data_IF_102044956002
#
_entry.id   IF_102044956002
#
_cell.length_a   1.000
_cell.length_b   1.000
_cell.length_c   1.000
_cell.angle_alpha   90.00
_cell.angle_beta   90.00
_cell.angle_gamma   90.00
#
_symmetry.space_group_name_H-M   'P 1'
#
loop_
_entity.id
_entity.type
_entity.pdbx_description
1 polymer ?
#
# COMPACT_ATOMS: atom_id res chain seq x y z
N UNK A 1 5.02 17.11 7.84
CA UNK A 1 5.04 16.90 6.20
C UNK A 1 3.83 16.22 6.08
N UNK A 2 3.32 16.54 4.72
CA UNK A 2 1.82 15.87 3.94
C UNK A 2 1.89 14.23 4.32
N UNK A 3 1.03 13.66 5.08
CA UNK A 3 0.55 13.04 5.40
C UNK A 3 -0.06 12.20 4.09
N UNK A 4 0.07 10.89 3.18
CA UNK A 4 -0.29 10.06 2.10
C UNK A 4 -0.82 9.04 2.47
N UNK A 5 -1.90 8.64 1.96
CA UNK A 5 -2.42 7.61 2.00
C UNK A 5 -2.61 6.67 0.72
N UNK A 6 -1.95 5.53 0.69
CA UNK A 6 -1.45 4.86 -0.48
C UNK A 6 -1.80 3.38 -0.75
N UNK A 7 -2.65 3.32 -1.47
CA UNK A 7 -3.06 1.78 -1.53
C UNK A 7 -2.54 0.81 -2.17
N UNK A 8 -2.07 -0.28 -1.76
CA UNK A 8 -0.94 -0.84 -2.72
C UNK A 8 -2.50 -2.23 -3.02
N UNK A 9 -2.29 -3.03 -4.05
CA UNK A 9 -2.95 -4.17 -4.70
C UNK A 9 -2.09 -5.17 -4.89
N UNK A 10 -2.29 -6.75 -4.69
CA UNK A 10 -1.31 -7.26 -4.71
C UNK A 10 -1.76 -9.07 -5.79
N UNK A 11 -3.28 -8.49 -5.92
CA UNK A 11 -4.61 -9.33 -6.60
C UNK A 11 -5.91 -8.65 -6.98
N UNK A 12 -6.10 -9.23 -8.38
CA UNK A 12 -7.45 -8.40 -8.55
C UNK A 12 -8.35 -7.69 -7.32
N UNK A 13 -8.52 -8.84 -6.68
CA UNK A 13 -9.44 -8.61 -4.98
C UNK A 13 -8.80 -7.99 -3.83
N UNK A 14 -7.70 -8.15 -4.37
CA UNK A 14 -6.42 -7.83 -2.66
C UNK A 14 -6.19 -6.38 -2.89
N UNK A 15 -6.29 -5.23 -1.96
CA UNK A 15 -5.40 -3.97 -1.53
C UNK A 15 -5.50 -4.03 -0.02
N UNK A 16 -4.62 -3.01 -0.10
CA UNK A 16 -4.10 -2.68 1.52
C UNK A 16 -4.04 -1.10 1.25
N UNK A 17 -4.40 -0.29 2.81
CA UNK A 17 -4.11 0.98 2.59
C UNK A 17 -3.12 1.14 3.36
N UNK A 18 -2.11 2.05 3.57
CA UNK A 18 -0.68 2.40 4.44
C UNK A 18 -0.96 3.68 3.79
N UNK A 19 -1.00 4.55 5.08
CA UNK A 19 -0.68 5.81 5.45
C UNK A 19 0.75 6.40 5.92
N UNK A 20 1.34 7.09 5.78
CA UNK A 20 2.98 7.49 5.65
C UNK A 20 3.10 8.97 5.50
N UNK A 21 4.09 9.18 6.12
CA UNK A 21 4.01 11.13 6.02
C UNK A 21 5.47 11.13 5.04
N UNK A 22 5.33 11.66 4.22
CA UNK A 22 6.19 12.02 2.80
C UNK A 22 6.30 13.50 2.47
N UNK A 23 7.75 13.68 1.24
CA UNK A 23 7.56 15.31 1.08
C UNK A 23 6.97 15.58 -0.65
N UNK A 24 6.39 14.15 -0.88
CA UNK A 24 6.28 13.97 -2.35
C UNK A 24 5.02 12.39 -2.27
N UNK A 25 4.24 12.50 -3.61
CA UNK A 25 3.33 11.66 -3.67
C UNK A 25 4.61 9.94 -4.38
N UNK A 26 5.49 10.41 -4.70
CA UNK A 26 6.47 9.44 -5.55
C UNK A 26 7.31 9.15 -3.99
N UNK A 27 7.98 9.86 -3.33
CA UNK A 27 8.32 9.53 -1.97
C UNK A 27 7.14 8.68 -0.94
N UNK A 28 5.83 9.21 -0.89
CA UNK A 28 4.76 8.37 -0.35
C UNK A 28 5.00 6.95 -1.32
N UNK A 29 4.80 6.49 -2.31
CA UNK A 29 5.15 5.46 -2.67
C UNK A 29 6.01 4.43 -1.93
N UNK A 30 7.26 4.85 -2.03
CA UNK A 30 8.18 4.15 -1.59
C UNK A 30 8.41 3.72 0.09
N UNK A 31 7.87 5.00 0.51
CA UNK A 31 7.73 5.12 2.19
C UNK A 31 6.66 4.04 2.52
N UNK A 32 5.33 3.34 1.85
CA UNK A 32 4.50 3.11 1.42
C UNK A 32 4.64 1.26 1.41
N UNK A 33 5.72 1.11 0.19
CA UNK A 33 6.43 -0.42 0.39
C UNK A 33 7.25 -0.81 1.54
N UNK A 34 8.28 0.01 2.02
CA UNK A 34 8.89 -0.06 3.39
C UNK A 34 7.79 0.02 4.49
N UNK A 35 6.91 0.71 4.96
CA UNK A 35 5.94 0.17 5.74
C UNK A 35 5.57 -0.82 5.95
N UNK A 36 4.68 -1.80 4.52
CA UNK A 36 3.88 -2.52 4.26
C UNK A 36 5.05 -3.91 4.63
N UNK A 37 6.35 -3.72 4.06
CA UNK A 37 7.37 -5.08 4.62
C UNK A 37 7.56 -4.62 5.95
N UNK A 38 7.27 -4.06 6.72
CA UNK A 38 7.82 -3.46 8.42
C UNK A 38 6.42 -4.06 9.28
N UNK A 39 5.53 -4.06 8.53
CA UNK A 39 4.41 -4.58 8.77
C UNK A 39 4.17 -6.01 8.93
N UNK A 40 4.67 -6.85 9.97
CA UNK A 40 5.36 -8.56 10.33
C UNK A 40 3.76 -8.81 10.08
N UNK A 41 2.69 -8.51 10.25
CA UNK A 41 1.34 -8.84 9.81
C UNK A 41 0.26 -8.19 9.09
N UNK A 42 1.32 -7.80 7.87
CA UNK A 42 -0.11 -7.13 7.06
C UNK A 42 -1.04 -8.14 6.13
N UNK A 43 -2.17 -8.12 6.87
CA UNK A 43 -2.98 -9.27 6.77
C UNK A 43 -3.31 -8.90 5.34
N UNK A 44 -3.03 -9.50 4.40
CA UNK A 44 -4.25 -9.34 3.10
C UNK A 44 -5.12 -10.66 3.29
N UNK A 45 -5.59 -9.90 3.54
CA UNK A 45 -7.45 -11.09 3.50
C UNK A 45 -7.20 -11.97 1.88
N UNK A 46 -6.00 -13.00 2.11
CA UNK A 46 -6.33 -13.67 1.15
C UNK A 46 -7.56 -14.61 0.88
N UNK A 47 -8.01 -14.29 -0.16
CA UNK A 47 -9.51 -15.18 -1.15
C UNK A 47 -8.51 -16.16 -1.04
N UNK A 48 -8.95 -17.52 -0.81
CA UNK A 48 -7.98 -18.91 -0.17
C UNK A 48 -8.32 -19.73 -2.02
N UNK A 49 -7.94 -18.84 -2.95
CA UNK A 49 -7.48 -18.80 -4.46
C UNK A 49 -6.76 -18.01 -5.34
N UNK A 50 -6.50 -16.98 -4.69
CA UNK A 50 -5.88 -16.16 -5.47
C UNK A 50 -4.21 -16.75 -6.56
N UNK A 51 -4.69 -17.61 -7.40
CA UNK A 51 -3.42 -18.03 -8.14
C UNK A 51 -2.15 -17.16 -8.73
N UNK A 52 -2.48 -15.91 -8.85
CA UNK A 52 -1.61 -14.40 -8.81
C UNK A 52 -1.09 -14.03 -7.93
N UNK A 53 -0.28 -15.23 -7.60
CA UNK A 53 0.99 -14.48 -6.95
C UNK A 53 2.33 -13.65 -7.45
N UNK A 54 1.00 -12.06 -7.99
CA UNK A 54 1.77 -10.83 -8.71
C UNK A 54 2.23 -10.13 -7.65
N UNK A 55 3.43 -9.56 -8.14
CA UNK A 55 4.16 -8.42 -6.64
C UNK A 55 3.07 -7.44 -7.14
N UNK A 56 3.27 -6.96 -6.18
CA UNK A 56 2.17 -5.83 -4.87
C UNK A 56 2.74 -4.06 -5.96
N UNK A 57 1.66 -3.87 -6.66
CA UNK A 57 1.68 -2.78 -7.07
C UNK A 57 0.90 -1.39 -6.35
N UNK A 58 1.02 -0.08 -6.60
CA UNK A 58 0.39 0.90 -6.21
C UNK A 58 -0.89 1.37 -6.98
N UNK A 59 -2.18 1.68 -6.19
CA UNK A 59 -2.95 1.59 -7.39
C UNK A 59 -3.66 3.23 -7.17
N UNK A 60 -3.18 3.90 -5.88
CA UNK A 60 -3.81 4.77 -5.37
C UNK A 60 -3.08 5.77 -4.39
N UNK A 61 -2.35 6.93 -4.52
CA UNK A 61 -1.70 7.77 -3.77
C UNK A 61 -2.72 8.71 -3.70
N UNK A 62 -3.51 8.95 -2.17
CA UNK A 62 -4.61 10.04 -1.61
C UNK A 62 -3.43 11.42 -0.89
N UNK A 63 -3.79 12.18 -0.74
CA UNK A 63 -2.92 13.50 0.15
C UNK A 63 -4.01 13.58 1.65
N UNK A 64 -4.01 12.99 2.39
CA UNK A 64 -4.57 13.25 3.54
C UNK A 64 -4.48 14.61 4.48
N UNK A 65 -4.28 15.67 3.62
CA UNK A 65 -4.14 16.51 4.16
C UNK A 65 -5.47 17.24 5.10
N UNK A 66 -5.45 17.01 6.21
CA UNK A 66 -6.80 17.32 7.06
C UNK A 66 -6.77 18.42 7.96
#
# INVERSE_FOLDING_TARGET
>A
MPRFRVKITRAVTESTCVTVEALSPEAAQAAAFEALAEMENSVWTLDEGSWNAGHAYVTAVETTDV
#
